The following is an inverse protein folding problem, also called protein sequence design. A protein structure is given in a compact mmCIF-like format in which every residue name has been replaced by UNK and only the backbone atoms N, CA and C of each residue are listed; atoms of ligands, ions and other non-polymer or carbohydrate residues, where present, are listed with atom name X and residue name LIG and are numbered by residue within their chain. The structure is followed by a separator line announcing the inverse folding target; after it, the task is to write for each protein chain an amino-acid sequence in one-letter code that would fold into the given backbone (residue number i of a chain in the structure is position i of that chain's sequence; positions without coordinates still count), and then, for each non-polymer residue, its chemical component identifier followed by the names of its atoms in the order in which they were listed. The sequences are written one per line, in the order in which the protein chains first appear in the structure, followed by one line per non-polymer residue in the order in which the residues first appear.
data_IF_317187414172
#
_entry.id   IF_317187414172
#
_cell.length_a   1.000
_cell.length_b   1.000
_cell.length_c   1.000
_cell.angle_alpha   90.00
_cell.angle_beta   90.00
_cell.angle_gamma   90.00
#
_symmetry.space_group_name_H-M   'P 1'
#
loop_
_entity.id
_entity.type
_entity.pdbx_description
1 polymer ?
#
# COMPACT_ATOMS: atom_id res chain seq x y z
N UNK A 1 23.98 -16.23 -9.79
CA UNK A 1 24.48 -15.52 -8.47
C UNK A 1 23.31 -15.11 -8.08
N UNK A 2 23.04 -14.86 -6.66
CA UNK A 2 22.02 -14.58 -5.96
C UNK A 2 21.96 -12.90 -6.21
N UNK A 3 21.24 -11.93 -6.41
CA UNK A 3 21.04 -10.45 -6.49
C UNK A 3 21.18 -10.20 -5.20
N UNK A 4 22.29 -9.09 -4.51
CA UNK A 4 22.51 -8.46 -3.87
C UNK A 4 22.03 -7.53 -3.58
N UNK A 5 20.80 -7.91 -3.05
CA UNK A 5 20.03 -6.42 -2.31
C UNK A 5 20.64 -5.91 -1.33
N UNK A 6 20.85 -4.62 -1.77
CA UNK A 6 21.50 -3.56 -0.76
C UNK A 6 21.11 -3.76 0.52
N UNK A 7 21.92 -3.78 1.59
CA UNK A 7 21.54 -3.95 2.89
C UNK A 7 20.56 -2.85 3.63
N UNK A 8 20.69 -1.56 3.06
CA UNK A 8 19.84 -0.55 3.00
C UNK A 8 18.58 -0.16 2.04
N UNK A 9 18.57 -0.96 1.88
CA UNK A 9 17.18 -1.61 1.07
C UNK A 9 16.04 -2.21 1.96
N UNK A 10 15.04 -1.86 2.19
CA UNK A 10 13.92 -2.18 2.45
C UNK A 10 12.64 -2.41 1.53
N UNK A 11 12.30 -3.79 1.82
CA UNK A 11 10.48 -4.17 1.08
C UNK A 11 9.62 -3.27 1.75
N UNK A 12 8.63 -2.64 1.17
CA UNK A 12 7.18 -2.50 2.41
C UNK A 12 6.32 -3.02 1.43
N UNK A 13 5.47 -4.10 2.00
CA UNK A 13 4.68 -5.13 1.27
C UNK A 13 2.84 -4.08 1.97
N UNK A 14 2.47 -3.64 0.84
CA UNK A 14 0.98 -2.72 0.63
C UNK A 14 0.31 -3.62 1.07
N UNK A 15 -0.68 -3.42 2.03
CA UNK A 15 -2.17 -3.99 2.25
C UNK A 15 -2.34 -5.22 1.81
N UNK A 16 -1.60 -6.40 1.66
CA UNK A 16 -2.03 -7.67 1.20
C UNK A 16 -2.81 -7.99 2.50
N UNK A 17 -4.64 -7.84 2.37
CA UNK A 17 -5.48 -8.15 3.32
C UNK A 17 -6.61 -8.90 2.03
N UNK A 18 -8.05 -9.37 3.08
CA UNK A 18 -8.62 -10.59 2.74
C UNK A 18 -9.45 -9.41 1.84
N UNK A 19 -10.16 -8.35 2.39
CA UNK A 19 -11.20 -7.71 1.56
C UNK A 19 -10.60 -6.85 0.54
N UNK A 20 -8.77 -7.16 -0.07
CA UNK A 20 -8.67 -6.98 -1.40
C UNK A 20 -8.75 -7.82 -2.43
N UNK A 21 -8.74 -9.18 -1.51
CA UNK A 21 -9.01 -10.37 -2.32
C UNK A 21 -9.74 -10.61 -3.43
N UNK A 22 -10.32 -11.40 -4.63
CA UNK A 22 -11.40 -11.53 -5.01
C UNK A 22 -12.26 -12.35 -4.19
N UNK A 23 -13.40 -11.58 -4.06
CA UNK A 23 -14.79 -11.82 -3.21
C UNK A 23 -14.87 -10.99 -2.11
N UNK A 24 -13.65 -10.05 -1.48
CA UNK A 24 -13.83 -9.31 -0.22
C UNK A 24 -14.18 -7.51 -0.57
N UNK A 25 -14.25 -6.87 0.35
CA UNK A 25 -14.97 -5.89 0.24
C UNK A 25 -15.01 -4.61 -0.90
N UNK A 26 -13.55 -4.79 -1.10
CA UNK A 26 -13.04 -3.59 -2.17
C UNK A 26 -11.77 -3.99 -2.95
N UNK A 27 -12.38 -5.59 -3.72
CA UNK A 27 -11.53 -6.55 -4.66
C UNK A 27 -11.09 -5.65 -5.36
N UNK A 28 -9.43 -5.99 -5.25
CA UNK A 28 -8.79 -5.48 -6.62
C UNK A 28 -8.81 -6.49 -7.41
N UNK A 29 -8.24 -6.27 -9.20
CA UNK A 29 -8.43 -7.20 -9.89
C UNK A 29 -7.03 -8.27 -9.77
N UNK A 30 -7.86 -9.76 -9.53
CA UNK A 30 -6.76 -10.61 -9.56
C UNK A 30 -5.88 -10.52 -8.34
N UNK A 31 -6.14 -9.75 -7.37
CA UNK A 31 -5.93 -9.54 -5.81
C UNK A 31 -4.76 -10.65 -5.80
N UNK A 32 -5.52 -11.55 -5.57
CA UNK A 32 -4.85 -13.22 -4.78
C UNK A 32 -3.61 -13.68 -5.85
N UNK A 33 -3.45 -13.29 -6.71
CA UNK A 33 -2.76 -13.71 -7.93
C UNK A 33 -0.91 -13.21 -8.05
N UNK A 34 -0.80 -12.03 -6.90
CA UNK A 34 0.42 -11.69 -6.26
C UNK A 34 0.82 -12.22 -4.67
N UNK A 35 0.31 -12.87 -4.07
CA UNK A 35 -0.03 -13.99 -2.98
C UNK A 35 1.29 -14.51 -2.92
N UNK A 36 1.45 -15.86 -3.89
CA UNK A 36 2.37 -16.94 -3.94
C UNK A 36 3.47 -15.98 -4.08
N UNK A 37 3.64 -15.00 -5.04
CA UNK A 37 5.06 -14.30 -5.15
C UNK A 37 5.21 -13.41 -4.39
N UNK A 38 4.71 -13.35 -3.72
CA UNK A 38 5.01 -12.15 -1.95
C UNK A 38 5.41 -13.10 -1.09
N UNK A 39 4.85 -14.22 -0.97
CA UNK A 39 5.23 -15.37 -0.11
C UNK A 39 6.85 -15.79 -0.01
N UNK A 40 7.08 -16.03 -1.76
CA UNK A 40 8.39 -16.73 -1.85
C UNK A 40 9.50 -15.48 -1.96
N UNK A 41 8.83 -14.29 -2.24
CA UNK A 41 10.02 -13.12 -1.68
C UNK A 41 10.47 -13.28 -0.52
N UNK A 42 9.35 -13.16 0.24
CA UNK A 42 9.73 -13.05 2.17
C UNK A 42 10.27 -13.79 2.38
N UNK A 43 10.25 -15.31 2.07
CA UNK A 43 10.98 -16.29 2.16
C UNK A 43 12.32 -16.70 1.45
N UNK A 44 12.82 -15.70 0.51
CA UNK A 44 13.87 -15.73 0.07
C UNK A 44 14.90 -14.78 1.02
N UNK A 45 14.45 -14.06 1.78
CA UNK A 45 15.50 -13.40 2.78
C UNK A 45 16.28 -12.70 2.26
N UNK A 46 15.85 -12.07 1.10
CA UNK A 46 17.00 -10.91 0.14
C UNK A 46 16.68 -9.62 1.30
N UNK A 47 15.83 -9.05 1.47
CA UNK A 47 15.11 -7.82 2.56
C UNK A 47 16.01 -7.72 3.95
N UNK A 48 16.77 -7.17 3.96
CA UNK A 48 16.52 -7.31 5.75
C UNK A 48 15.77 -6.46 6.22
N UNK A 49 15.27 -5.15 6.04
CA UNK A 49 14.48 -4.55 5.98
C UNK A 49 12.48 -4.66 5.56
N UNK A 50 11.57 -5.45 6.20
CA UNK A 50 10.27 -5.65 5.86
C UNK A 50 9.56 -5.36 6.22
N UNK A 51 8.68 -4.11 6.07
CA UNK A 51 7.21 -3.73 6.56
C UNK A 51 6.26 -3.77 5.75
N UNK A 52 5.36 -4.44 6.71
CA UNK A 52 4.30 -4.21 5.94
C UNK A 52 3.23 -3.12 6.24
N UNK A 53 2.36 -2.98 4.88
CA UNK A 53 1.35 -1.89 5.99
C UNK A 53 -0.02 -2.67 5.71
N UNK A 54 -0.94 -1.56 6.83
CA UNK A 54 -2.29 -2.63 6.97
C UNK A 54 -3.24 -1.20 7.24
N UNK A 55 -4.26 -1.52 5.83
CA UNK A 55 -5.58 -0.53 6.13
C UNK A 55 -6.44 -0.99 7.15
N UNK A 56 -6.57 0.05 8.27
CA UNK A 56 -7.62 -0.50 9.57
C UNK A 56 -8.38 1.01 10.22
N UNK A 57 -9.49 0.55 9.07
CA UNK A 57 -10.47 1.52 9.23
C UNK A 57 -11.59 1.20 10.64
N UNK A 58 -11.62 2.47 11.42
CA UNK A 58 -12.81 2.36 12.12
C UNK A 58 -14.45 2.05 11.66
N UNK A 59 -15.53 1.41 12.33
CA UNK A 59 -16.59 1.51 11.60
C UNK A 59 -17.12 2.84 11.76
N UNK A 60 -17.98 3.17 10.60
CA UNK A 60 -18.47 4.24 9.74
C UNK A 60 -17.30 5.43 9.79
N UNK A 61 -15.77 4.74 9.12
CA UNK A 61 -15.12 5.76 8.38
C UNK A 61 -15.52 7.05 7.44
N UNK A 62 -14.76 8.14 7.69
CA UNK A 62 -15.21 8.89 7.06
C UNK A 62 -15.05 8.72 5.12
N UNK A 63 -14.28 7.40 5.11
CA UNK A 63 -13.73 6.88 3.73
C UNK A 63 -15.02 6.11 2.79
N UNK A 64 -15.93 5.81 3.57
CA UNK A 64 -17.12 4.96 3.48
C UNK A 64 -18.54 5.56 2.69
N UNK A 65 -18.88 4.87 1.93
CA UNK A 65 -19.65 5.62 1.22
C UNK A 65 -21.22 5.20 1.99
N UNK A 66 -21.11 4.48 3.06
CA UNK A 66 -22.42 4.53 4.07
C UNK A 66 -22.28 5.51 5.03
N UNK A 67 -21.07 6.07 5.28
CA UNK A 67 -21.38 7.26 6.02
C UNK A 67 -21.85 8.28 5.61
N UNK A 68 -22.04 8.45 4.57
CA UNK A 68 -22.38 9.35 3.36
C UNK A 68 -23.63 9.41 3.07
N UNK A 69 -24.83 9.70 3.67
CA UNK A 69 -26.37 9.70 2.92
C UNK A 69 -26.21 9.91 1.23
N UNK A 70 -26.91 9.32 0.52
CA UNK A 70 -27.72 9.30 -0.43
C UNK A 70 -26.34 8.85 -1.44
N UNK A 71 -25.00 9.03 -1.10
CA UNK A 71 -23.77 8.21 -1.62
C UNK A 71 -24.31 7.10 -1.84
N UNK A 72 -23.17 6.24 -2.80
CA UNK A 72 -22.42 4.53 -3.01
C UNK A 72 -20.90 4.87 -3.31
N UNK A 73 -20.53 3.54 -3.26
CA UNK A 73 -19.26 3.02 -3.36
C UNK A 73 -18.96 3.82 -4.64
N UNK A 74 -17.42 4.26 -4.48
CA UNK A 74 -16.91 5.15 -6.16
C UNK A 74 -17.69 6.73 -6.35
N UNK A 75 -18.57 7.27 -5.43
CA UNK A 75 -19.19 8.20 -5.83
C UNK A 75 -17.73 9.30 -5.55
N UNK A 76 -17.22 10.49 -6.13
CA UNK A 76 -16.22 11.41 -5.86
C UNK A 76 -17.17 12.73 -4.65
N UNK A 77 -16.44 13.34 -3.58
CA UNK A 77 -16.70 14.14 -3.05
C UNK A 77 -15.85 14.97 -2.83
N UNK A 78 -16.16 16.41 -2.15
CA UNK A 78 -15.11 17.41 -1.66
C UNK A 78 -14.82 17.16 -0.32
N UNK A 79 -13.58 16.44 0.39
CA UNK A 79 -13.36 16.14 1.53
C UNK A 79 -12.16 17.31 2.12
N UNK A 80 -12.71 18.19 3.27
CA UNK A 80 -11.66 18.94 3.54
C UNK A 80 -10.65 19.70 2.13
N UNK A 81 -11.59 20.22 1.41
CA UNK A 81 -11.11 21.05 -0.18
C UNK A 81 -10.34 20.16 -1.11
N UNK A 82 -10.64 18.97 -0.41
CA UNK A 82 -9.78 17.80 -1.95
C UNK A 82 -10.76 16.56 -2.29
N UNK A 83 -10.72 16.42 -3.46
CA UNK A 83 -11.08 14.86 -4.22
C UNK A 83 -10.75 13.64 -3.41
N UNK A 84 -12.05 13.56 -3.05
CA UNK A 84 -12.41 11.65 -1.92
C UNK A 84 -13.07 11.34 -2.66
N UNK A 85 -12.72 9.82 -3.03
CA UNK A 85 -13.22 8.96 -3.32
C UNK A 85 -14.31 7.77 -2.49
N UNK A 86 -15.54 7.88 -2.67
CA UNK A 86 -15.96 6.79 -1.14
C UNK A 86 -16.50 5.55 -1.68
N UNK A 87 -15.43 4.74 -0.75
CA UNK A 87 -15.31 3.32 -0.87
C UNK A 87 -16.45 2.20 0.28
N UNK A 88 -16.52 0.97 -0.36
CA UNK A 88 -17.38 0.05 0.10
C UNK A 88 -17.15 0.07 1.60
N UNK A 89 -17.88 -0.26 2.85
CA UNK A 89 -17.11 -0.26 4.28
C UNK A 89 -16.29 -1.97 4.09
N UNK A 90 -14.78 -1.20 4.41
CA UNK A 90 -13.66 -2.29 3.78
C UNK A 90 -12.38 -1.70 5.00
N UNK A 91 -11.78 -3.43 5.26
CA UNK A 91 -10.84 -3.28 6.43
C UNK A 91 -11.44 -2.55 7.87
N UNK A 92 -12.28 -2.74 8.04
CA UNK A 92 -12.88 -2.81 9.44
C UNK A 92 -12.36 -2.94 10.17
N UNK A 93 -11.58 -2.29 11.63
CA UNK A 93 -10.74 -2.76 12.45
C UNK A 93 -11.34 -4.04 13.08
N UNK A 94 -10.19 -5.20 13.50
CA UNK A 94 -10.71 -5.97 13.87
C UNK A 94 -11.75 -7.08 13.60
N UNK A 95 -11.80 -6.85 11.99
CA UNK A 95 -12.55 -8.18 11.16
C UNK A 95 -11.68 -8.94 10.74
N UNK A 96 -12.29 -9.79 9.99
CA UNK A 96 -10.77 -10.67 9.32
C UNK A 96 -10.45 -10.19 7.79
N UNK A 97 -11.42 -9.59 7.17
CA UNK A 97 -11.29 -8.36 5.87
C UNK A 97 -9.63 -7.49 6.39
N UNK A 98 -9.97 -7.00 7.47
CA UNK A 98 -8.58 -6.23 7.88
C UNK A 98 -7.18 -6.94 8.40
N UNK A 99 -7.37 -7.86 8.32
CA UNK A 99 -6.22 -9.36 8.89
C UNK A 99 -5.49 -9.09 7.90
N UNK A 100 -4.29 -9.40 7.78
CA UNK A 100 -2.84 -9.55 7.00
C UNK A 100 -2.76 -11.19 6.48
N UNK A 101 -3.08 -11.03 5.27
CA UNK A 101 -3.80 -12.56 4.53
C UNK A 101 -2.68 -13.85 4.38
N UNK A 102 -3.92 -14.91 5.40
CA UNK A 102 -2.90 -15.50 5.81
C UNK A 102 -2.21 -17.11 4.67
N UNK A 103 -2.31 -16.57 3.28
CA UNK A 103 -1.78 -17.25 2.74
C UNK A 103 -0.07 -16.72 2.25
N UNK A 104 0.37 -15.93 3.18
CA UNK A 104 1.64 -15.09 3.35
C UNK A 104 2.38 -15.42 4.85
N UNK A 105 3.80 -16.18 4.58
CA UNK A 105 4.31 -16.47 5.64
C UNK A 105 4.85 -14.89 6.18
N UNK A 106 4.47 -14.47 7.26
CA UNK A 106 4.32 -12.82 8.00
C UNK A 106 5.86 -12.77 8.94
N UNK A 107 6.50 -14.15 9.00
CA UNK A 107 7.56 -14.19 10.33
C UNK A 107 9.08 -13.04 10.10
N UNK A 108 8.80 -13.08 8.32
CA UNK A 108 10.03 -11.93 7.83
C UNK A 108 10.08 -10.60 8.31
N UNK A 109 8.53 -10.02 8.88
CA UNK A 109 8.49 -8.74 9.18
C UNK A 109 9.31 -8.51 9.93
N UNK A 110 9.58 -7.01 10.02
CA UNK A 110 10.12 -6.07 11.61
C UNK A 110 9.10 -5.40 11.70
N UNK A 111 8.47 -4.27 10.87
CA UNK A 111 7.05 -3.74 11.35
C UNK A 111 6.20 -3.83 10.59
N UNK A 112 4.86 -3.70 10.96
CA UNK A 112 3.02 -3.69 10.59
C UNK A 112 3.14 -1.95 10.96
N UNK A 113 2.78 -1.36 9.49
CA UNK A 113 2.07 0.23 9.87
C UNK A 113 0.65 -0.08 9.71
N UNK A 114 0.31 0.59 10.94
CA UNK A 114 -1.76 0.57 10.46
C UNK A 114 -1.62 2.36 9.57
N UNK A 115 -2.49 2.18 8.99
CA UNK A 115 -3.34 3.00 8.51
C UNK A 115 -4.55 3.29 8.43
N UNK A 116 -5.38 4.81 7.31
CA UNK A 116 -6.72 4.88 7.91
C UNK A 116 -7.54 4.70 9.26
N UNK A 117 -6.66 4.50 10.25
CA UNK A 117 -6.81 4.46 12.19
C UNK A 117 -7.84 5.51 12.15
N UNK A 118 -7.69 6.63 11.72
CA UNK A 118 -8.77 7.95 12.30
C UNK A 118 -9.63 8.45 11.68
N UNK A 119 -10.82 8.29 12.15
CA UNK A 119 -12.15 7.83 11.61
C UNK A 119 -12.39 8.99 10.60
N UNK A 120 -11.85 10.50 11.20
CA UNK A 120 -12.29 11.36 10.26
C UNK A 120 -11.06 11.45 9.00
N UNK A 121 -9.98 10.69 8.48
CA UNK A 121 -9.25 11.28 7.89
C UNK A 121 -8.89 9.93 6.84
N UNK A 122 -8.76 9.88 5.83
CA UNK A 122 -8.48 8.67 4.86
C UNK A 122 -7.01 8.42 5.09
N UNK A 123 -6.10 7.37 4.45
CA UNK A 123 -4.97 7.38 3.97
C UNK A 123 -4.92 6.08 3.20
N UNK A 124 -4.26 6.52 1.50
CA UNK A 124 -3.91 5.62 1.10
C UNK A 124 -2.48 5.07 1.34
N UNK A 125 -1.50 6.38 1.47
CA UNK A 125 -0.14 6.30 1.71
C UNK A 125 0.48 5.25 2.88
N UNK A 126 1.14 4.22 3.15
CA UNK A 126 1.61 3.78 3.57
C UNK A 126 2.93 5.20 5.18
N UNK A 127 3.03 6.28 4.44
CA UNK A 127 3.66 6.87 4.74
C UNK A 127 3.33 7.91 5.29
N UNK A 128 2.38 8.33 4.95
CA UNK A 128 1.33 9.80 5.29
C UNK A 128 -0.55 9.56 4.99
N UNK A 129 -1.29 10.10 6.29
CA UNK A 129 -2.59 9.91 5.88
C UNK A 129 -2.87 11.00 4.55
N UNK A 130 -3.85 11.16 4.35
CA UNK A 130 -4.31 12.33 3.32
C UNK A 130 -4.90 13.78 4.03
N UNK A 131 -5.22 14.45 3.44
CA UNK A 131 -5.50 15.67 4.09
C UNK A 131 -6.62 15.43 5.24
N UNK A 132 -6.19 16.41 5.62
CA UNK A 132 -7.31 16.46 7.95
C UNK A 132 -7.82 18.02 7.30
N UNK A 133 -8.66 18.39 8.04
CA UNK A 133 -9.57 19.29 8.43
C UNK A 133 -8.59 20.36 8.44
N UNK A 134 -7.76 20.73 8.68
CA UNK A 134 -6.55 21.55 8.78
C UNK A 134 -5.60 21.70 7.55
N UNK A 135 -5.66 20.36 6.56
CA UNK A 135 -4.78 20.70 5.56
C UNK A 135 -3.71 19.71 5.91
N UNK A 136 -3.55 19.29 6.97
CA UNK A 136 -2.50 18.63 7.22
C UNK A 136 -2.17 17.13 6.29
N UNK A 137 -0.97 16.65 6.41
CA UNK A 137 -0.93 15.26 6.01
C UNK A 137 -0.15 14.33 6.96
N UNK A 138 -0.68 13.90 8.63
CA UNK A 138 -0.30 13.07 9.72
C UNK A 138 0.82 11.71 9.28
N UNK A 139 1.60 12.20 9.66
CA UNK A 139 2.66 10.66 9.08
C UNK A 139 2.53 9.12 9.82
N UNK A 140 2.60 8.52 9.33
CA UNK A 140 2.62 7.20 9.69
C UNK A 140 3.27 6.78 10.39
N UNK A 141 4.86 7.74 10.48
CA UNK A 141 6.19 6.54 11.52
C UNK A 141 6.89 6.25 10.29
N UNK A 142 6.41 5.82 9.52
CA UNK A 142 7.02 4.59 8.39
C UNK A 142 8.48 5.67 7.90
N UNK A 143 8.18 6.81 7.62
CA UNK A 143 9.91 7.53 6.83
C UNK A 143 11.02 7.45 8.47
N UNK A 144 10.24 8.04 9.91
CA UNK A 144 11.25 7.88 10.97
C UNK A 144 11.56 6.43 10.77
N UNK A 145 11.20 5.19 10.83
CA UNK A 145 11.23 3.70 11.35
C UNK A 145 12.61 3.31 10.22
N UNK A 146 12.08 3.69 8.87
CA UNK A 146 13.25 3.59 7.50
C UNK A 146 14.46 4.10 7.91
N UNK A 147 14.63 5.55 8.25
CA UNK A 147 15.70 6.46 8.33
C UNK A 147 16.53 5.85 9.53
N UNK A 148 15.90 5.59 10.92
CA UNK A 148 16.80 4.98 11.93
C UNK A 148 17.56 4.16 11.41
N UNK A 149 17.33 3.13 10.55
CA UNK A 149 17.61 1.83 10.04
C UNK A 149 18.81 2.07 9.12
N UNK A 150 18.98 3.24 8.42
CA UNK A 150 19.72 3.71 7.55
C UNK A 150 19.39 3.24 6.31
N UNK A 151 18.15 2.98 6.09
CA UNK A 151 17.45 2.74 4.96
C UNK A 151 17.69 3.76 3.71
N UNK A 152 17.56 3.75 2.84
CA UNK A 152 17.97 4.79 1.54
C UNK A 152 16.95 4.48 0.34
N UNK A 153 16.85 3.28 0.35
CA UNK A 153 15.60 2.07 -0.80
C UNK A 153 14.99 1.73 -0.44
N UNK A 154 13.80 1.79 -1.05
CA UNK A 154 12.92 0.54 -0.87
C UNK A 154 12.27 0.42 -2.10
N UNK A 155 11.54 -1.29 -1.76
CA UNK A 155 10.69 -1.92 -3.19
C UNK A 155 9.87 -1.76 -2.32
N UNK A 156 8.36 -1.99 -3.02
CA UNK A 156 6.74 -1.32 -3.37
C UNK A 156 6.72 -2.74 -3.99
N UNK A 157 5.39 -3.75 -3.07
CA UNK A 157 4.80 -4.65 -3.79
C UNK A 157 3.60 -4.24 -3.28
N UNK A 158 2.49 -5.16 -3.50
CA UNK A 158 0.95 -5.37 -2.84
C UNK A 158 -0.20 -4.86 -3.54
N UNK A 159 -1.20 -4.17 -2.74
CA UNK A 159 -2.27 -3.91 -3.22
C UNK A 159 -3.32 -1.97 -2.73
N UNK A 160 -4.13 -0.56 -3.43
CA UNK A 160 -3.78 -1.02 -4.65
C UNK A 160 -2.65 -0.64 -5.19
N UNK A 161 -2.41 -1.28 -6.77
CA UNK A 161 -1.89 -0.88 -7.00
C UNK A 161 -1.74 0.88 -8.14
N UNK A 162 -3.13 1.16 -8.15
CA UNK A 162 -3.81 2.52 -8.75
C UNK A 162 -3.78 3.55 -7.29
N UNK A 163 -3.73 3.08 -6.48
CA UNK A 163 -4.16 3.72 -4.67
C UNK A 163 -3.15 3.42 -3.91
N UNK A 164 -3.34 2.25 -3.54
CA UNK A 164 -2.27 2.91 -1.53
C UNK A 164 -0.72 2.58 -2.38
N UNK A 165 -0.70 1.30 -3.15
CA UNK A 165 0.68 1.19 -3.81
C UNK A 165 1.46 2.61 -4.58
N UNK A 166 0.72 2.44 -5.47
CA UNK A 166 0.73 4.20 -5.87
C UNK A 166 1.50 5.20 -4.92
N UNK A 167 0.73 5.86 -4.34
CA UNK A 167 0.88 6.90 -3.31
C UNK A 167 1.41 6.99 -2.40
N UNK A 168 2.17 5.32 -1.56
CA UNK A 168 3.32 4.56 -1.18
C UNK A 168 4.18 5.32 -1.98
N UNK A 169 4.19 4.74 -3.14
CA UNK A 169 6.06 4.95 -3.60
C UNK A 169 5.93 6.40 -4.05
N UNK A 170 4.76 7.37 -4.39
CA UNK A 170 5.02 8.88 -4.20
C UNK A 170 5.46 9.41 -3.02
N UNK A 171 4.87 9.06 -1.39
CA UNK A 171 5.08 9.76 -0.49
C UNK A 171 7.04 9.15 -0.15
N UNK A 172 7.50 7.59 -0.73
CA UNK A 172 8.84 7.39 -0.35
C UNK A 172 9.73 8.16 -0.94
N UNK A 173 9.51 8.57 -2.42
CA UNK A 173 10.05 9.58 -2.76
C UNK A 173 10.07 10.74 -2.31
N UNK A 174 9.05 11.89 -2.11
CA UNK A 174 8.98 12.97 -0.92
C UNK A 174 10.07 12.75 0.26
N UNK A 175 9.55 11.50 0.67
CA UNK A 175 10.31 11.57 1.88
C UNK A 175 12.23 11.09 1.78
N UNK A 176 12.32 11.23 0.57
CA UNK A 176 13.89 11.12 0.11
C UNK A 176 14.51 9.86 -0.10
N UNK A 177 13.63 8.58 -0.10
CA UNK A 177 14.45 7.34 -0.49
C UNK A 177 14.13 7.20 -2.39
N UNK A 178 14.88 6.32 -2.62
CA UNK A 178 15.06 5.86 -3.85
C UNK A 178 13.40 4.39 -3.89
N UNK A 179 12.93 5.28 -4.83
CA UNK A 179 11.80 4.29 -5.09
C UNK A 179 11.82 3.07 -6.00
N UNK A 180 11.09 1.84 -5.73
CA UNK A 180 11.08 0.57 -7.37
C UNK A 180 9.64 0.38 -6.70
N UNK A 181 9.02 0.32 -7.66
CA UNK A 181 7.40 -0.90 -7.29
C UNK A 181 7.76 -1.97 -8.24
N UNK A 182 7.33 -3.31 -7.35
CA UNK A 182 8.20 -4.32 -7.71
C UNK A 182 6.07 -4.46 -8.41
N UNK A 183 6.34 -4.75 -10.12
CA UNK A 183 4.60 -4.10 -11.01
C UNK A 183 4.45 -5.33 -11.12
N UNK A 184 4.56 -6.59 -10.89
CA UNK A 184 4.18 -7.87 -11.20
C UNK A 184 3.59 -8.55 -9.98
N UNK A 185 3.70 -8.12 -9.36
CA UNK A 185 3.59 -7.90 -7.43
C UNK A 185 2.97 -7.28 -7.00
N UNK A 186 2.13 -6.71 -8.15
CA UNK A 186 0.86 -5.44 -7.66
C UNK A 186 -0.63 -5.76 -8.87
N UNK A 187 -1.89 -5.60 -7.92
CA UNK A 187 -2.77 -5.27 -8.87
C UNK A 187 -3.61 -3.95 -8.32
N UNK A 188 -4.32 -3.61 -10.07
CA UNK A 188 -4.83 -2.46 -9.63
C UNK A 188 -6.28 -2.71 -8.95
N UNK A 189 -7.30 -1.80 -8.36
CA UNK A 189 -8.47 -1.43 -8.38
C UNK A 189 -9.04 -2.00 -9.97
N UNK A 190 -8.98 -1.46 -10.82
CA UNK A 190 -9.28 -1.70 -11.92
C UNK A 190 -7.77 -1.49 -13.22
N UNK A 191 -7.80 -2.69 -14.28
CA UNK A 191 -7.28 -2.67 -14.99
C UNK A 191 -6.84 -1.20 -15.80
N UNK A 192 -8.05 -0.57 -16.13
CA UNK A 192 -7.87 0.45 -16.93
C UNK A 192 -6.86 1.77 -16.70
N UNK A 193 -6.68 1.54 -15.10
CA UNK A 193 -6.53 2.57 -14.62
C UNK A 193 -4.61 2.26 -14.97
N UNK A 194 -3.90 1.06 -15.27
CA UNK A 194 -2.46 0.87 -15.57
C UNK A 194 -1.28 1.61 -15.90
N UNK A 195 -2.16 2.56 -17.26
CA UNK A 195 -1.06 3.45 -18.22
C UNK A 195 -1.04 4.90 -17.16
N UNK A 196 -2.32 5.16 -16.78
CA UNK A 196 -2.23 6.52 -16.26
C UNK A 196 -1.35 6.32 -14.89
N UNK A 197 -1.18 5.22 -14.10
CA UNK A 197 -0.53 4.58 -12.86
C UNK A 197 1.20 4.57 -13.24
N UNK A 198 1.31 3.72 -14.33
CA UNK A 198 3.05 3.91 -15.10
C UNK A 198 3.16 5.29 -15.60
N UNK A 199 2.49 6.21 -15.73
CA UNK A 199 2.86 7.55 -15.86
C UNK A 199 2.83 8.39 -14.70
N UNK A 200 1.99 8.51 -13.98
CA UNK A 200 2.10 8.98 -13.02
C UNK A 200 3.71 8.56 -12.02
N UNK A 201 4.01 7.34 -11.91
CA UNK A 201 5.37 6.79 -11.23
C UNK A 201 6.62 7.47 -12.24
N UNK A 202 6.42 7.50 -13.30
CA UNK A 202 7.85 7.71 -14.17
C UNK A 202 7.83 9.01 -14.19
N UNK A 203 7.10 10.15 -14.02
CA UNK A 203 6.71 11.21 -13.58
C UNK A 203 7.49 11.83 -12.46
N UNK A 204 7.79 10.88 -11.73
CA UNK A 204 8.68 11.11 -10.33
C UNK A 204 9.67 10.19 -10.16
N UNK A 205 10.30 9.57 -11.25
CA UNK A 205 11.34 9.15 -11.54
C UNK A 205 11.51 7.85 -10.31
N UNK A 206 10.06 7.24 -10.28
CA UNK A 206 9.69 5.70 -9.49
C UNK A 206 10.42 4.74 -10.33
N UNK A 207 11.42 3.83 -10.20
CA UNK A 207 11.70 2.93 -11.24
C UNK A 207 10.27 1.90 -10.73
N UNK A 208 10.18 1.38 -12.37
CA UNK A 208 8.93 0.12 -12.54
C UNK A 208 9.87 -0.81 -12.78
N UNK A 209 10.11 -2.41 -11.70
CA UNK A 209 10.69 -3.24 -12.13
C UNK A 209 9.58 -4.83 -12.01
N UNK A 210 10.43 -5.63 -12.33
CA UNK A 210 9.99 -6.82 -12.01
C UNK A 210 10.60 -7.78 -10.60
N UNK A 211 9.87 -8.72 -9.77
CA UNK A 211 10.59 -9.43 -9.06
C UNK A 211 12.05 -10.49 -9.41
N UNK A 212 11.64 -10.65 -10.65
CA UNK A 212 12.95 -11.30 -11.83
C UNK A 212 14.36 -10.50 -12.07
N UNK A 213 14.15 -9.03 -11.56
CA UNK A 213 15.20 -8.28 -11.75
C UNK A 213 15.97 -7.97 -10.59
N UNK A 214 15.60 -8.68 -9.73
CA UNK A 214 16.07 -8.76 -8.36
C UNK A 214 17.17 -10.30 -8.31
N UNK A 215 17.46 -11.33 -9.17
CA UNK A 215 17.98 -12.37 -9.42
C UNK A 215 16.95 -13.81 -9.02
N UNK A 216 17.85 -14.72 -9.19
CA UNK A 216 17.22 -15.88 -8.67
C UNK A 216 16.66 -15.99 -7.58
N UNK A 217 15.45 -15.88 -7.30
CA UNK A 217 14.30 -16.16 -5.88
C UNK A 217 14.01 -17.09 -5.53
#
# INVERSE_FOLDING_TARGET
MKAVIDSRAALIVVDVQPDFMPGGALACHEGDAIVPGIDALLRAGVFQHVVATQDWHPAGHVSFASSHAGNKPFDQITLYGQPQTLWPDHCVQGTRGAALHGGVDWSALNAVIRKGSRAGVDSYSGFRENHGPNGERPSTGLAGWLSERGVVEVYVCGLARDVCVLWTAQDAVEAGFRTRVLWDLTRPVTPATDEATREALVAQRIDITDVSALGSI
#
